data_IF_356758175927
#
_entry.id   IF_356758175927
#
_cell.length_a   1.000
_cell.length_b   1.000
_cell.length_c   1.000
_cell.angle_alpha   90.00
_cell.angle_beta   90.00
_cell.angle_gamma   90.00
#
_symmetry.space_group_name_H-M   'P 1'
#
loop_
_entity.id
_entity.type
_entity.pdbx_description
1 polymer ?
#
# COMPACT_ATOMS: atom_id res chain seq x y z
N UNK A 1 4.48 4.33 6.69
CA UNK A 1 3.34 4.21 7.20
C UNK A 1 2.39 5.26 7.74
N UNK A 2 3.03 5.81 8.52
CA UNK A 2 2.26 7.09 9.07
C UNK A 2 2.20 8.18 8.26
N UNK A 3 3.28 8.67 7.15
CA UNK A 3 3.57 9.33 6.38
C UNK A 3 2.74 9.40 5.31
N UNK A 4 2.67 7.98 4.94
CA UNK A 4 1.26 8.34 4.04
C UNK A 4 -0.10 8.30 4.12
N UNK A 5 -0.61 8.13 5.60
CA UNK A 5 -1.27 8.44 5.62
C UNK A 5 -1.58 10.09 6.14
N UNK A 6 -1.12 10.67 6.64
CA UNK A 6 -0.84 12.24 6.79
C UNK A 6 -1.13 12.17 5.32
N UNK A 7 -0.30 12.16 4.40
CA UNK A 7 -0.09 12.72 2.71
C UNK A 7 -1.09 12.32 2.35
N UNK A 8 -1.69 11.13 2.16
CA UNK A 8 -3.64 10.96 1.78
C UNK A 8 -4.47 11.59 2.49
N UNK A 9 -4.43 11.82 3.95
CA UNK A 9 -5.18 12.85 4.59
C UNK A 9 -4.92 14.33 4.19
N UNK A 10 -3.97 14.57 4.15
CA UNK A 10 -4.09 15.95 3.51
C UNK A 10 -4.34 16.12 2.04
N UNK A 11 -4.07 15.45 1.12
CA UNK A 11 -4.83 15.33 -0.16
C UNK A 11 -6.23 15.33 -0.36
N UNK A 12 -6.68 14.06 0.74
CA UNK A 12 -8.46 14.20 0.49
C UNK A 12 -9.05 15.51 1.24
N UNK A 13 -8.91 15.86 2.08
CA UNK A 13 -9.24 17.08 2.67
C UNK A 13 -9.43 18.62 1.47
N UNK A 14 -7.66 18.64 0.74
CA UNK A 14 -7.99 19.69 0.30
C UNK A 14 -8.38 19.22 -1.08
N UNK A 15 -8.51 18.15 -1.42
CA UNK A 15 -9.74 18.27 -2.92
C UNK A 15 -11.38 17.96 -2.17
N UNK A 16 -11.65 17.20 -1.50
CA UNK A 16 -13.05 17.53 -1.63
C UNK A 16 -13.46 18.42 -0.37
N UNK A 17 -12.82 18.55 0.56
CA UNK A 17 -13.05 19.90 1.33
C UNK A 17 -13.06 21.61 1.27
N UNK A 18 -11.98 21.85 -0.25
CA UNK A 18 -11.62 22.99 -0.22
C UNK A 18 -11.19 23.32 -1.93
N UNK A 19 -12.12 22.39 -2.61
CA UNK A 19 -12.16 22.55 -4.00
C UNK A 19 -12.66 23.24 -4.75
N UNK A 20 -13.89 24.25 -4.24
CA UNK A 20 -14.59 25.31 -4.23
C UNK A 20 -13.48 26.32 -4.95
N UNK A 21 -14.08 27.31 -6.26
CA UNK A 21 -12.96 28.46 -6.46
C UNK A 21 -13.19 29.36 -5.27
N UNK A 22 -13.89 29.28 -4.61
CA UNK A 22 -13.67 30.52 -3.48
C UNK A 22 -13.09 29.86 -2.18
N UNK A 23 -12.66 29.07 -2.24
CA UNK A 23 -12.52 28.17 -0.63
C UNK A 23 -10.76 28.74 -0.10
N UNK A 24 -10.78 29.05 0.74
CA UNK A 24 -9.86 29.11 1.36
C UNK A 24 -9.12 28.29 2.19
N UNK A 25 -8.15 27.54 1.81
CA UNK A 25 -8.10 26.09 2.26
C UNK A 25 -6.65 26.82 3.93
N UNK A 26 -6.81 26.31 4.68
CA UNK A 26 -6.01 26.68 5.84
C UNK A 26 -4.92 26.51 5.64
N UNK A 27 -3.45 27.00 6.19
CA UNK A 27 -2.16 26.63 5.78
C UNK A 27 -2.14 25.53 7.03
N UNK A 28 -2.84 24.73 7.77
CA UNK A 28 -2.16 23.59 8.62
C UNK A 28 -2.56 22.39 7.22
N UNK A 29 -3.51 22.26 6.63
CA UNK A 29 -3.59 21.19 5.56
C UNK A 29 -2.63 21.29 4.48
N UNK A 30 -2.15 22.05 3.67
CA UNK A 30 -0.60 22.42 2.92
C UNK A 30 0.48 21.69 3.55
N UNK A 31 0.81 22.04 5.11
CA UNK A 31 2.05 21.57 5.72
C UNK A 31 1.36 20.20 6.13
N UNK A 32 0.52 19.49 6.57
CA UNK A 32 0.01 18.09 7.10
C UNK A 32 0.64 17.03 5.25
N UNK A 33 0.28 17.82 4.28
CA UNK A 33 0.29 17.37 3.24
C UNK A 33 1.72 16.83 2.58
N UNK A 34 2.53 18.00 3.27
CA UNK A 34 4.07 18.34 2.89
C UNK A 34 4.79 17.30 3.83
N UNK A 35 4.52 17.51 4.95
CA UNK A 35 4.91 16.38 6.00
C UNK A 35 4.97 15.00 6.28
N UNK A 36 4.04 14.46 5.70
CA UNK A 36 3.35 13.62 4.90
C UNK A 36 4.24 13.30 3.62
N UNK A 37 4.14 13.93 2.91
CA UNK A 37 4.85 13.62 1.63
C UNK A 37 6.11 13.44 1.68
N UNK A 38 6.98 13.75 2.27
CA UNK A 38 8.52 14.03 2.74
C UNK A 38 8.67 12.72 3.78
N UNK A 39 7.90 12.43 4.98
CA UNK A 39 7.68 11.36 5.47
C UNK A 39 7.73 10.41 4.22
N UNK A 40 6.87 9.95 3.83
CA UNK A 40 6.52 8.84 2.59
C UNK A 40 7.88 8.78 2.01
N UNK A 41 8.26 9.60 1.36
CA UNK A 41 9.40 9.77 -0.04
C UNK A 41 11.12 9.41 1.08
N UNK A 42 10.93 9.85 2.61
CA UNK A 42 12.05 9.16 2.73
C UNK A 42 11.98 7.75 3.38
N UNK A 43 10.45 6.96 4.05
CA UNK A 43 10.56 5.78 4.07
C UNK A 43 10.48 4.98 3.04
N UNK A 44 9.80 5.07 1.90
CA UNK A 44 9.84 4.59 0.65
C UNK A 44 11.76 4.29 -0.16
N UNK A 45 12.06 5.28 0.24
CA UNK A 45 13.74 4.91 -0.11
C UNK A 45 14.49 4.34 0.15
N UNK A 46 14.19 4.41 1.91
CA UNK A 46 14.87 3.52 2.87
C UNK A 46 14.72 2.01 2.58
N UNK A 47 13.11 1.79 2.83
CA UNK A 47 12.69 0.55 2.24
C UNK A 47 13.51 0.16 0.78
N UNK A 48 13.29 0.77 -0.20
CA UNK A 48 13.63 -0.01 -1.42
C UNK A 48 15.12 -0.27 -1.17
N UNK A 49 16.28 0.62 -0.49
CA UNK A 49 17.68 0.55 -0.57
C UNK A 49 18.05 -0.32 0.20
N UNK A 50 17.10 0.02 1.67
CA UNK A 50 18.00 -1.29 2.56
C UNK A 50 17.36 -2.00 2.98
N UNK A 51 16.05 -1.92 3.10
CA UNK A 51 15.20 -3.40 3.73
C UNK A 51 15.03 -3.75 2.56
N UNK A 52 14.26 -3.58 1.53
CA UNK A 52 14.38 -4.68 0.32
C UNK A 52 15.26 -5.29 -0.30
N UNK A 53 16.60 -4.60 -0.10
CA UNK A 53 17.86 -5.80 -0.81
C UNK A 53 18.03 -6.83 0.88
N UNK A 54 17.84 -6.35 1.90
CA UNK A 54 18.18 -7.39 2.93
C UNK A 54 17.52 -8.32 3.09
N UNK A 55 15.99 -7.92 2.79
CA UNK A 55 14.95 -8.89 2.53
C UNK A 55 15.59 -10.12 1.17
N UNK A 56 15.77 -9.41 0.19
CA UNK A 56 16.34 -10.36 -1.15
C UNK A 56 17.50 -10.63 -0.53
N UNK A 57 18.30 -10.99 0.27
CA UNK A 57 19.06 -11.54 0.49
C UNK A 57 19.33 -12.82 -0.51
N UNK A 58 18.20 -13.23 -1.12
CA UNK A 58 18.66 -14.29 -1.88
C UNK A 58 19.11 -13.86 -3.59
N UNK A 59 20.09 -12.82 -3.25
CA UNK A 59 20.93 -12.48 -4.44
C UNK A 59 20.12 -11.94 -5.45
N UNK A 60 19.15 -11.28 -5.35
CA UNK A 60 18.71 -10.11 -6.50
C UNK A 60 19.06 -8.73 -6.38
N UNK A 61 19.26 -8.61 -7.65
CA UNK A 61 19.54 -6.72 -7.66
C UNK A 61 19.02 -5.56 -7.22
N UNK A 62 18.83 -4.81 -6.55
CA UNK A 62 17.98 -3.76 -6.75
C UNK A 62 17.11 -3.14 -7.16
N UNK A 63 17.53 -3.48 -8.71
CA UNK A 63 17.17 -3.09 -10.10
C UNK A 63 15.95 -3.98 -10.71
N UNK A 64 16.08 -4.98 -9.87
CA UNK A 64 14.99 -6.03 -10.37
C UNK A 64 13.69 -6.05 -9.96
N UNK A 65 12.57 -5.47 -10.72
CA UNK A 65 11.49 -4.79 -10.33
C UNK A 65 10.40 -6.39 -10.36
N UNK A 66 9.53 -6.80 -9.16
CA UNK A 66 8.82 -8.19 -8.95
C UNK A 66 7.22 -7.29 -9.23
N UNK A 67 6.58 -8.15 -9.34
CA UNK A 67 5.15 -7.46 -9.41
C UNK A 67 4.91 -7.08 -8.00
N UNK A 68 5.09 -7.41 -6.84
CA UNK A 68 5.10 -7.11 -5.42
C UNK A 68 5.33 -5.55 -5.37
N UNK A 69 6.78 -5.29 -5.96
CA UNK A 69 7.22 -3.96 -5.92
C UNK A 69 6.12 -2.91 -6.66
N UNK A 70 5.56 -3.29 -7.13
CA UNK A 70 5.07 -2.28 -7.83
C UNK A 70 4.37 -1.01 -7.45
N UNK A 71 3.81 -1.42 -6.34
CA UNK A 71 2.93 -0.82 -5.16
C UNK A 71 4.19 0.41 -4.37
N UNK A 72 5.28 -0.24 -4.29
CA UNK A 72 6.08 0.88 -3.21
C UNK A 72 6.98 1.58 -4.49
N UNK A 73 7.05 0.84 -5.87
CA UNK A 73 7.59 1.64 -6.96
C UNK A 73 6.20 3.33 -6.64
N UNK A 74 4.90 2.53 -6.96
CA UNK A 74 3.73 3.51 -7.42
C UNK A 74 4.15 4.47 -6.16
N UNK A 75 4.54 4.39 -5.36
CA UNK A 75 4.40 5.07 -3.93
C UNK A 75 5.06 6.19 -3.80
N UNK A 76 6.60 5.98 -3.79
CA UNK A 76 8.08 6.75 -4.50
C UNK A 76 7.55 7.59 -5.19
N UNK A 77 7.01 7.27 -6.55
CA UNK A 77 6.97 8.26 -7.58
C UNK A 77 5.70 9.15 -7.28
N UNK A 78 4.51 8.75 -6.86
CA UNK A 78 3.78 9.69 -5.92
C UNK A 78 4.01 10.76 -5.42
N UNK A 79 4.80 10.58 -3.93
CA UNK A 79 5.36 11.54 -3.11
C UNK A 79 6.52 12.34 -3.67
N UNK A 80 7.25 11.71 -4.57
CA UNK A 80 8.49 12.10 -5.44
C UNK A 80 7.87 13.24 -6.05
N UNK A 81 6.93 12.83 -6.87
CA UNK A 81 6.49 13.56 -7.83
C UNK A 81 5.85 14.70 -7.48
N UNK A 82 4.74 14.50 -6.58
CA UNK A 82 3.88 15.53 -5.91
C UNK A 82 4.76 16.41 -4.89
N UNK A 83 6.18 15.98 -4.47
CA UNK A 83 6.90 17.06 -4.26
C UNK A 83 7.47 17.87 -4.91
N UNK A 84 7.79 17.37 -6.13
CA UNK A 84 8.73 18.04 -7.09
C UNK A 84 7.40 19.20 -8.05
N UNK A 85 6.57 18.75 -8.08
CA UNK A 85 5.18 19.49 -8.18
C UNK A 85 4.94 20.61 -7.43
N UNK A 86 4.81 20.26 -6.30
CA UNK A 86 4.93 21.70 -5.35
C UNK A 86 5.97 22.44 -5.30
N UNK A 87 6.61 22.17 -5.51
CA UNK A 87 8.53 22.92 -5.50
C UNK A 87 8.42 23.77 -7.00
N UNK A 88 8.21 23.12 -8.32
CA UNK A 88 7.94 23.81 -9.43
C UNK A 88 6.65 24.78 -9.62
N UNK A 89 5.77 24.71 -8.71
CA UNK A 89 4.77 25.51 -8.79
C UNK A 89 4.49 26.97 -7.92
N UNK A 90 5.52 26.18 -6.95
CA UNK A 90 6.04 27.50 -5.80
C UNK A 90 7.16 28.35 -6.79
N UNK A 91 8.14 28.18 -7.64
CA UNK A 91 8.77 28.47 -8.13
C UNK A 91 8.42 29.38 -9.64
N UNK A 92 7.13 29.33 -9.60
CA UNK A 92 6.61 29.85 -10.71
C UNK A 92 6.60 29.16 -12.40
N UNK A 93 7.29 27.72 -12.04
CA UNK A 93 7.65 27.75 -13.46
C UNK A 93 6.35 26.77 -14.04
N UNK A 94 5.78 27.38 -14.67
CA UNK A 94 4.04 26.87 -15.35
C UNK A 94 4.20 25.41 -16.24
N UNK A 95 5.40 25.19 -16.87
CA UNK A 95 5.86 24.13 -17.79
C UNK A 95 6.13 22.94 -17.10
N UNK A 96 6.79 22.87 -16.09
CA UNK A 96 7.25 21.92 -15.49
C UNK A 96 6.39 21.54 -14.07
N UNK A 97 5.68 22.80 -13.49
CA UNK A 97 4.35 22.45 -12.55
C UNK A 97 3.23 21.22 -13.53
N UNK A 98 3.09 21.77 -14.40
CA UNK A 98 1.82 20.88 -15.58
C UNK A 98 2.26 19.53 -15.40
N UNK A 99 3.57 19.19 -16.22
CA UNK A 99 4.69 18.10 -16.27
C UNK A 99 4.32 17.23 -14.98
N UNK A 100 4.74 17.67 -13.85
CA UNK A 100 4.76 17.34 -12.74
C UNK A 100 3.67 17.09 -11.85
N UNK A 101 2.27 17.74 -12.15
CA UNK A 101 1.37 17.52 -11.91
C UNK A 101 1.02 16.25 -12.89
N UNK A 102 1.02 16.06 -13.83
CA UNK A 102 0.89 14.70 -14.67
C UNK A 102 1.12 13.70 -14.06
N UNK A 103 2.80 13.83 -14.11
CA UNK A 103 3.69 12.71 -13.48
C UNK A 103 2.88 12.37 -12.08
N UNK A 104 2.42 13.16 -11.37
CA UNK A 104 2.28 12.78 -9.64
C UNK A 104 0.92 11.79 -10.15
N UNK A 105 -0.14 12.56 -10.88
CA UNK A 105 -2.07 12.10 -11.22
C UNK A 105 -1.60 10.20 -12.24
N UNK A 106 -0.65 10.35 -12.69
CA UNK A 106 -0.89 8.92 -13.03
C UNK A 106 0.05 8.17 -11.97
N UNK A 107 0.72 8.78 -11.25
CA UNK A 107 1.65 7.66 -10.16
C UNK A 107 0.19 7.41 -9.26
N UNK A 108 -0.54 8.46 -8.87
CA UNK A 108 -1.71 7.50 -8.06
C UNK A 108 -2.74 7.25 -8.78
N UNK A 109 -2.84 6.75 -10.04
CA UNK A 109 -3.69 6.32 -10.46
C UNK A 109 -3.23 4.79 -10.47
N UNK A 110 -1.95 4.65 -11.07
CA UNK A 110 -1.01 3.56 -10.74
C UNK A 110 -1.22 2.78 -9.82
N UNK A 111 -1.31 3.91 -8.79
CA UNK A 111 -0.93 3.20 -7.06
C UNK A 111 -2.26 2.95 -6.59
N UNK A 112 -3.77 3.40 -6.70
CA UNK A 112 -4.98 3.07 -6.13
C UNK A 112 -5.37 2.03 -7.09
N UNK A 113 -5.30 1.71 -8.79
CA UNK A 113 -5.97 0.82 -9.69
C UNK A 113 -5.07 -0.28 -9.32
N UNK A 114 -3.53 -0.41 -8.73
CA UNK A 114 -2.71 -1.26 -8.73
C UNK A 114 -2.77 -2.22 -7.71
N UNK A 115 -3.83 -1.71 -6.56
CA UNK A 115 -4.03 -1.65 -5.11
C UNK A 115 -4.27 -3.49 -5.14
N UNK A 116 -5.37 -3.77 -6.20
CA UNK A 116 -6.23 -5.29 -6.24
C UNK A 116 -5.17 -5.92 -6.81
N UNK A 117 -4.23 -5.49 -7.67
CA UNK A 117 -2.59 -6.70 -8.12
C UNK A 117 -1.52 -6.92 -7.14
N UNK A 118 -1.87 -6.02 -5.89
CA UNK A 118 -0.66 -5.47 -4.65
C UNK A 118 -0.52 -6.32 -3.89
N UNK A 119 0.74 -6.83 -2.82
CA UNK A 119 0.23 -7.28 -1.73
C UNK A 119 -1.07 -6.62 -0.38
N UNK A 120 -1.33 -5.68 -0.89
CA UNK A 120 -2.64 -5.14 -0.32
C UNK A 120 -4.02 -5.49 -0.73
N UNK A 121 -3.93 -6.29 -1.68
CA UNK A 121 -5.20 -6.82 -1.93
C UNK A 121 -5.71 -7.38 -0.69
N UNK A 122 -4.43 -8.53 -0.21
CA UNK A 122 -4.87 -9.38 0.81
C UNK A 122 -5.81 -8.92 1.94
N UNK A 123 -5.27 -7.72 2.76
CA UNK A 123 -5.54 -6.76 3.49
C UNK A 123 -7.38 -6.57 3.35
N UNK A 124 -7.68 -7.04 2.18
CA UNK A 124 -9.57 -6.42 1.82
C UNK A 124 -9.45 -8.50 1.81
N UNK A 125 -8.83 -9.28 1.06
CA UNK A 125 -9.62 -10.55 1.08
C UNK A 125 -9.25 -11.28 2.37
N UNK A 126 -8.41 -10.83 3.33
CA UNK A 126 -8.48 -11.40 4.61
C UNK A 126 -9.57 -11.48 5.09
N UNK A 127 -10.15 -10.25 5.73
CA UNK A 127 -11.21 -10.25 6.57
C UNK A 127 -12.81 -10.95 6.17
N UNK A 128 -12.75 -11.06 4.45
CA UNK A 128 -13.72 -11.67 3.51
C UNK A 128 -13.41 -13.25 3.51
N UNK A 129 -12.37 -13.55 4.04
CA UNK A 129 -12.20 -14.87 3.73
C UNK A 129 -12.39 -15.25 5.37
N UNK A 130 -12.02 -14.76 6.48
CA UNK A 130 -12.74 -15.25 7.64
C UNK A 130 -14.12 -14.93 7.87
N UNK A 131 -14.53 -14.35 7.79
CA UNK A 131 -16.16 -14.22 7.33
C UNK A 131 -16.71 -15.57 6.95
N UNK A 132 -16.23 -15.73 5.60
CA UNK A 132 -17.02 -17.15 4.76
C UNK A 132 -16.22 -17.91 5.77
N UNK A 133 -15.60 -18.10 7.17
CA UNK A 133 -14.82 -19.13 7.72
C UNK A 133 -16.29 -19.17 7.91
N UNK A 134 -15.90 -18.41 9.42
CA UNK A 134 -16.92 -18.24 10.35
C UNK A 134 -18.58 -18.60 9.82
N UNK A 135 -18.77 -18.13 9.26
CA UNK A 135 -20.33 -18.97 7.98
C UNK A 135 -20.54 -20.04 8.21
N UNK A 136 -19.22 -21.10 7.30
CA UNK A 136 -18.93 -22.18 7.30
C UNK A 136 -19.17 -23.05 7.97
N UNK A 137 -18.33 -22.59 9.24
CA UNK A 137 -18.34 -23.08 10.54
C UNK A 137 -19.42 -23.16 11.39
N UNK A 138 -20.78 -21.48 11.61
CA UNK A 138 -21.70 -21.47 12.06
C UNK A 138 -22.55 -22.63 11.37
N UNK A 139 -22.84 -22.40 10.26
CA UNK A 139 -23.76 -23.51 9.21
C UNK A 139 -24.09 -25.06 8.64
N UNK A 140 -22.34 -25.54 9.14
CA UNK A 140 -21.98 -26.89 9.66
C UNK A 140 -21.33 -27.37 8.21
N UNK A 141 -21.72 -26.53 6.84
CA UNK A 141 -20.93 -26.89 5.80
C UNK A 141 -19.76 -27.45 5.53
N UNK A 142 -19.22 -26.66 6.33
CA UNK A 142 -17.56 -26.72 6.34
C UNK A 142 -17.09 -26.50 4.34
N UNK A 143 -17.70 -26.28 4.19
CA UNK A 143 -17.20 -25.87 2.46
C UNK A 143 -15.72 -25.23 2.26
N UNK A 144 -14.96 -25.68 1.92
CA UNK A 144 -13.56 -25.20 1.71
C UNK A 144 -13.20 -25.27 2.60
N UNK A 145 -13.22 -25.63 3.75
CA UNK A 145 -12.44 -25.57 5.33
C UNK A 145 -11.97 -27.08 5.53
N UNK A 146 -10.50 -27.07 6.07
CA UNK A 146 -9.78 -28.04 5.96
C UNK A 146 -10.24 -28.91 7.54
N UNK A 147 -10.70 -30.18 7.74
CA UNK A 147 -10.89 -30.70 8.35
C UNK A 147 -10.49 -30.09 9.75
N UNK A 148 -11.22 -30.61 10.93
CA UNK A 148 -11.04 -29.28 12.02
C UNK A 148 -9.16 -30.02 12.26
N UNK A 149 -8.48 -29.38 12.39
CA UNK A 149 -7.29 -30.05 13.24
C UNK A 149 -7.61 -30.69 14.47
N UNK A 150 -8.33 -32.05 14.41
CA UNK A 150 -8.72 -33.08 15.49
C UNK A 150 -7.81 -32.74 16.45
N UNK A 151 -7.99 -32.61 17.67
CA UNK A 151 -7.29 -32.03 18.98
C UNK A 151 -6.08 -32.72 19.26
N UNK A 152 -5.13 -32.04 19.59
CA UNK A 152 -3.88 -32.34 19.90
C UNK A 152 -3.08 -33.80 20.46
N UNK A 153 -4.12 -34.79 20.04
CA UNK A 153 -3.85 -36.12 20.23
C UNK A 153 -2.52 -36.36 19.95
N UNK A 154 -1.88 -36.00 19.25
CA UNK A 154 -0.72 -36.93 18.55
C UNK A 154 0.21 -35.96 18.35
N UNK A 155 0.66 -34.82 19.19
CA UNK A 155 2.04 -33.68 19.50
C UNK A 155 2.62 -34.60 20.60
N UNK A 156 3.91 -35.35 19.61
CA UNK A 156 4.52 -35.81 19.97
C UNK A 156 4.72 -37.83 20.65
N UNK A 157 3.78 -38.42 19.86
CA UNK A 157 3.96 -39.49 20.27
C UNK A 157 3.62 -40.85 18.28
N UNK A 158 4.73 -40.23 17.85
CA UNK A 158 5.15 -40.51 16.86
C UNK A 158 3.83 -41.01 15.78
N UNK A 159 2.67 -40.48 15.54
CA UNK A 159 2.03 -40.62 14.97
C UNK A 159 2.39 -39.50 13.35
N UNK A 160 1.92 -40.16 12.11
CA UNK A 160 2.63 -39.56 11.23
C UNK A 160 1.08 -38.58 10.74
N UNK A 161 1.42 -37.30 11.27
CA UNK A 161 0.26 -35.72 10.39
C UNK A 161 0.13 -36.56 8.89
N UNK A 162 -0.83 -36.61 8.21
CA UNK A 162 -0.88 -36.69 7.11
C UNK A 162 -0.87 -35.50 6.91
N UNK A 163 0.20 -34.99 5.32
CA UNK A 163 0.31 -33.75 5.13
C UNK A 163 -1.23 -32.47 4.68
N UNK A 164 -1.32 -31.41 4.86
CA UNK A 164 -2.62 -30.89 4.78
C UNK A 164 -2.97 -31.00 3.02
N UNK A 165 -4.08 -31.98 2.36
CA UNK A 165 -4.26 -31.97 1.18
C UNK A 165 -4.54 -30.49 0.40
N UNK A 166 -3.76 -30.06 0.17
CA UNK A 166 -3.79 -28.47 -0.61
C UNK A 166 -4.83 -28.90 -1.86
N UNK A 167 -6.23 -28.50 -1.97
CA UNK A 167 -7.00 -28.79 -3.17
C UNK A 167 -6.72 -27.12 -4.23
#
# INVERSE_FOLDING_TARGET
MYGTILFWIGSGVMIFGYSSPNAVTPSIWPIIWHVGAILTCLGAYWFWFFLRVDVSAEAHSVFRIIKADLFVLALVLSSTFGLAWSYFQYSGSSGLSVLFLVLFAVANIALFGGVYWSKFAHMFYKPGAAIQKNLAEADGSRDNLPPPAEAPEQYGLGIKREAPKHY
#
